data_IF_358158538950
#
_entry.id   IF_358158538950
#
_cell.length_a   1.000
_cell.length_b   1.000
_cell.length_c   1.000
_cell.angle_alpha   90.00
_cell.angle_beta   90.00
_cell.angle_gamma   90.00
#
_symmetry.space_group_name_H-M   'P 1'
#
loop_
_entity.id
_entity.type
_entity.pdbx_description
1 polymer ?
#
# COMPACT_ATOMS: atom_id res chain seq x y z
N UNK A 1 34.87 7.84 27.91
CA UNK A 1 33.76 8.97 27.12
C UNK A 1 33.88 9.14 25.97
N UNK A 2 35.58 8.92 25.43
CA UNK A 2 35.71 9.13 23.58
C UNK A 2 35.13 8.24 22.78
N UNK A 3 35.30 6.84 23.28
CA UNK A 3 35.25 5.62 22.99
C UNK A 3 33.99 5.25 22.69
N UNK A 4 32.69 5.44 23.59
CA UNK A 4 31.41 5.41 23.43
C UNK A 4 30.99 6.08 22.15
N UNK A 5 31.47 7.86 22.14
CA UNK A 5 31.31 8.64 21.01
C UNK A 5 31.78 8.46 19.73
N UNK A 6 32.90 7.85 19.63
CA UNK A 6 33.01 7.09 18.75
C UNK A 6 32.65 6.06 17.93
N UNK A 7 32.52 4.89 18.77
CA UNK A 7 31.65 3.33 18.47
C UNK A 7 29.84 4.46 18.31
N UNK A 8 29.29 5.38 18.84
CA UNK A 8 28.08 5.75 18.68
C UNK A 8 28.05 6.71 16.60
N UNK A 9 28.90 6.93 16.51
CA UNK A 9 29.07 7.96 15.23
C UNK A 9 29.42 7.03 14.05
N UNK A 10 30.11 6.13 14.35
CA UNK A 10 30.02 4.51 13.37
C UNK A 10 28.81 4.05 13.30
N UNK A 11 28.32 3.54 14.13
CA UNK A 11 27.02 3.27 14.08
C UNK A 11 26.04 3.75 13.41
N UNK A 12 25.80 5.43 13.77
CA UNK A 12 25.03 6.12 12.91
C UNK A 12 25.64 6.16 11.20
N UNK A 13 26.64 6.54 11.48
CA UNK A 13 27.59 6.35 9.55
C UNK A 13 26.87 5.51 8.63
N UNK A 14 27.06 4.21 9.65
CA UNK A 14 26.61 2.91 8.56
C UNK A 14 25.14 3.00 8.61
N UNK A 15 24.67 2.80 9.88
CA UNK A 15 22.95 3.22 10.00
C UNK A 15 22.53 3.94 8.45
N UNK A 16 22.91 5.23 8.76
CA UNK A 16 22.75 6.26 7.82
C UNK A 16 22.98 5.23 6.51
N UNK A 17 23.74 4.96 5.94
CA UNK A 17 24.64 4.38 4.64
C UNK A 17 23.54 3.17 4.43
N UNK A 18 23.19 2.48 5.10
CA UNK A 18 22.35 1.02 4.96
C UNK A 18 20.90 1.71 4.86
N UNK A 19 20.67 2.93 6.05
CA UNK A 19 19.32 3.23 5.94
C UNK A 19 18.47 3.71 4.19
N UNK A 20 19.77 4.42 3.45
CA UNK A 20 19.51 5.02 2.24
C UNK A 20 19.51 3.90 0.80
N UNK A 21 20.02 3.31 1.32
CA UNK A 21 20.11 2.14 0.39
C UNK A 21 18.86 1.06 0.16
N UNK A 22 18.62 0.44 1.71
CA UNK A 22 17.36 -0.02 2.05
C UNK A 22 15.98 0.55 0.99
N UNK A 23 15.71 2.27 1.65
CA UNK A 23 15.02 3.12 1.16
C UNK A 23 14.82 3.00 0.14
N UNK A 24 16.13 3.70 -0.74
CA UNK A 24 16.09 3.45 -2.31
C UNK A 24 15.77 2.22 -2.94
N UNK A 25 15.94 1.17 -2.35
CA UNK A 25 15.30 -0.15 -3.03
C UNK A 25 14.04 -0.35 -2.80
N UNK A 26 13.30 -0.32 -1.30
CA UNK A 26 11.84 -0.10 -1.65
C UNK A 26 10.84 0.77 -1.84
N UNK A 27 11.57 2.11 -2.48
CA UNK A 27 10.71 3.40 -2.97
C UNK A 27 10.62 2.64 -4.26
N UNK A 28 11.99 1.84 -4.83
CA UNK A 28 11.99 1.73 -6.46
C UNK A 28 10.83 0.88 -6.63
N UNK A 29 10.89 -0.34 -5.84
CA UNK A 29 9.90 -1.32 -5.84
C UNK A 29 8.84 -1.40 -5.56
N UNK A 30 7.95 -0.27 -4.58
CA UNK A 30 6.81 0.12 -4.30
C UNK A 30 6.30 0.78 -5.41
N UNK A 31 7.57 2.24 -6.77
CA UNK A 31 7.25 2.38 -7.45
C UNK A 31 6.71 1.88 -9.04
N UNK A 32 7.39 0.65 -9.26
CA UNK A 32 6.92 -0.07 -10.09
C UNK A 32 5.91 -0.79 -9.37
N UNK A 33 5.35 -1.36 -9.07
CA UNK A 33 4.22 -1.82 -8.25
C UNK A 33 2.72 -1.07 -8.61
N UNK A 34 2.77 0.46 -8.23
CA UNK A 34 2.03 0.97 -8.57
C UNK A 34 1.86 1.74 -9.34
N UNK A 35 3.23 1.98 -10.48
CA UNK A 35 2.62 2.58 -11.86
C UNK A 35 2.29 1.19 -12.87
N UNK A 36 2.62 0.04 -12.48
CA UNK A 36 1.95 -1.55 -12.78
C UNK A 36 0.65 -1.04 -12.69
N UNK A 37 0.18 -0.75 -11.42
CA UNK A 37 -1.27 -0.93 -10.58
C UNK A 37 -1.89 0.29 -11.52
N UNK A 38 -1.44 1.69 -11.80
CA UNK A 38 -1.92 2.34 -12.43
C UNK A 38 -2.24 2.62 -13.99
N UNK A 39 -0.61 1.78 -14.73
CA UNK A 39 -0.87 1.49 -16.04
C UNK A 39 -2.32 0.64 -16.53
N UNK A 40 -2.03 -0.49 -15.13
CA UNK A 40 -3.80 -1.25 -15.27
C UNK A 40 -4.70 -0.64 -15.52
N UNK A 41 -5.13 0.38 -14.86
CA UNK A 41 -6.70 1.52 -14.69
C UNK A 41 -6.87 1.09 -13.18
N UNK A 42 -6.24 0.14 -12.40
CA UNK A 42 -6.74 -0.26 -11.10
C UNK A 42 -6.36 1.03 -10.15
N UNK A 43 -5.40 2.39 -10.98
CA UNK A 43 -5.31 3.36 -9.30
C UNK A 43 -5.06 4.56 -10.72
N UNK A 44 -5.67 5.45 -10.17
CA UNK A 44 -5.87 6.75 -10.77
C UNK A 44 -3.77 7.37 -10.73
N UNK A 45 -3.70 7.95 -11.98
CA UNK A 45 -2.11 8.38 -11.96
C UNK A 45 -1.59 9.56 -10.91
N UNK A 46 -2.61 10.03 -10.90
CA UNK A 46 -2.31 11.20 -9.54
C UNK A 46 -2.43 10.64 -7.86
N UNK A 47 -2.66 9.61 -8.21
CA UNK A 47 -2.90 8.77 -6.20
C UNK A 47 -1.48 8.53 -6.35
N UNK A 48 -0.67 7.70 -7.31
CA UNK A 48 0.60 7.22 -7.08
C UNK A 48 1.81 7.65 -6.07
N UNK A 49 2.19 8.84 -5.91
CA UNK A 49 2.60 9.78 -5.03
C UNK A 49 2.23 9.79 -3.55
N UNK A 50 1.10 9.66 -3.37
CA UNK A 50 0.33 9.99 -2.10
C UNK A 50 0.58 8.50 -1.67
N UNK A 51 0.10 7.30 -2.44
CA UNK A 51 0.30 5.92 -1.52
C UNK A 51 1.34 5.37 -2.11
N UNK A 52 2.47 5.90 -2.61
CA UNK A 52 4.53 5.58 -2.33
C UNK A 52 4.27 6.32 -0.65
N UNK A 53 3.94 7.82 -0.61
CA UNK A 53 4.06 7.91 0.73
C UNK A 53 3.78 7.13 1.72
N UNK A 54 2.46 6.89 1.79
CA UNK A 54 1.51 6.14 2.88
C UNK A 54 2.45 4.98 2.85
N UNK A 55 2.87 4.03 1.60
CA UNK A 55 3.36 2.82 1.71
C UNK A 55 4.94 2.57 2.46
N UNK A 56 6.09 3.92 1.97
CA UNK A 56 7.01 4.35 2.80
C UNK A 56 6.88 4.63 4.16
N UNK A 57 5.76 5.18 4.85
CA UNK A 57 5.64 5.07 5.97
C UNK A 57 5.22 3.90 6.72
N UNK A 58 4.43 2.89 5.94
CA UNK A 58 3.99 1.43 6.55
C UNK A 58 5.09 0.57 6.88
N UNK A 59 6.16 1.24 5.75
CA UNK A 59 7.11 0.07 5.34
C UNK A 59 8.44 0.30 7.15
N UNK A 60 8.27 1.69 7.08
CA UNK A 60 9.63 2.39 7.97
C UNK A 60 9.80 1.77 9.15
N UNK A 61 8.96 0.96 9.92
CA UNK A 61 9.26 0.40 11.38
C UNK A 61 10.48 -1.00 10.81
N UNK A 62 9.88 -1.86 9.65
CA UNK A 62 10.81 -2.97 9.45
C UNK A 62 12.26 -2.13 8.68
N UNK A 63 12.28 -1.17 8.26
CA UNK A 63 13.25 -1.08 7.64
C UNK A 63 13.96 0.09 8.69
N UNK A 64 13.67 0.68 9.55
CA UNK A 64 14.38 0.77 10.77
C UNK A 64 15.15 -0.25 11.57
N UNK A 65 14.59 -1.18 12.14
CA UNK A 65 14.47 -2.42 12.48
C UNK A 65 15.83 -3.52 11.77
N UNK A 66 15.58 -3.53 10.42
CA UNK A 66 16.76 -3.81 9.71
C UNK A 66 18.04 -3.22 9.51
N UNK A 67 17.49 -1.74 9.49
CA UNK A 67 19.14 -1.16 9.39
C UNK A 67 20.09 -1.18 10.56
N UNK A 68 19.14 -0.65 11.87
CA UNK A 68 19.50 -0.65 13.44
C UNK A 68 20.32 -2.58 13.31
N UNK A 69 19.87 -3.22 13.19
CA UNK A 69 20.67 -5.04 13.03
C UNK A 69 21.69 -5.06 12.47
N UNK A 70 21.66 -4.28 11.20
CA UNK A 70 22.30 -4.43 9.65
C UNK A 70 23.26 -3.38 10.35
N UNK A 71 23.68 -2.21 10.63
CA UNK A 71 24.71 -1.26 11.43
C UNK A 71 24.99 -1.86 12.71
N UNK A 72 24.55 -2.25 13.39
CA UNK A 72 25.47 -2.69 14.58
C UNK A 72 26.62 -4.19 13.93
N UNK A 73 25.90 -5.16 13.28
CA UNK A 73 26.33 -6.15 12.90
C UNK A 73 28.04 -5.55 12.20
N UNK A 74 27.71 -4.78 10.95
CA UNK A 74 28.85 -4.07 10.20
C UNK A 74 29.64 -3.85 10.98
N UNK A 75 29.45 -3.00 11.97
CA UNK A 75 30.52 -2.01 12.74
C UNK A 75 31.40 -2.43 13.80
N UNK A 76 31.01 -3.78 14.42
CA UNK A 76 31.41 -4.54 15.18
C UNK A 76 32.44 -5.31 14.48
N UNK A 77 31.24 -6.22 13.30
CA UNK A 77 32.32 -7.06 12.43
C UNK A 77 33.88 -6.45 11.84
N UNK A 78 33.43 -5.02 11.30
CA UNK A 78 34.74 -4.21 11.06
C UNK A 78 35.59 -3.94 12.05
N UNK A 79 35.72 -3.49 13.40
CA UNK A 79 36.00 -3.61 14.59
C UNK A 79 36.93 -4.60 14.98
N UNK A 80 36.20 -5.70 14.76
CA UNK A 80 36.94 -7.26 14.77
C UNK A 80 38.19 -7.89 14.14
N UNK A 81 37.75 -7.27 12.71
CA UNK A 81 38.67 -7.48 11.32
C UNK A 81 39.62 -6.68 11.43
N UNK A 82 39.50 -5.54 11.46
CA UNK A 82 40.36 -3.73 11.58
C UNK A 82 41.20 -4.41 13.11
N UNK A 83 41.22 -5.37 13.96
CA UNK A 83 42.30 -5.77 15.18
C UNK A 83 41.89 -4.25 16.11
N UNK A 84 40.66 -3.25 16.03
CA UNK A 84 40.68 -2.34 16.50
C UNK A 84 40.06 -2.90 18.45
N UNK A 85 39.40 -3.87 18.38
CA UNK A 85 39.38 -4.73 19.59
C UNK A 85 40.21 -4.75 20.22
N UNK A 86 41.55 -5.49 19.52
CA UNK A 86 42.65 -6.08 19.84
C UNK A 86 42.97 -5.00 21.25
N UNK A 87 43.08 -4.10 20.65
CA UNK A 87 43.19 -2.48 21.36
C UNK A 87 42.82 -2.24 22.39
N UNK A 88 41.57 -2.17 22.22
CA UNK A 88 40.88 -2.11 23.70
C UNK A 88 41.15 -3.29 24.48
N UNK A 89 40.83 -4.32 24.13
CA UNK A 89 41.20 -5.35 25.01
C UNK A 89 42.42 -5.45 26.23
N UNK A 90 43.44 -4.83 25.32
CA UNK A 90 45.04 -4.94 26.01
C UNK A 90 44.73 -3.89 26.99
N UNK A 91 43.63 -2.43 26.88
CA UNK A 91 43.74 -1.92 27.75
C UNK A 91 42.60 -1.76 28.68
N UNK A 92 42.36 -3.28 28.92
CA UNK A 92 41.52 -3.75 30.15
C UNK A 92 40.12 -3.54 29.87
N UNK A 93 39.80 -2.95 28.74
CA UNK A 93 38.43 -3.06 28.60
C UNK A 93 37.94 -4.53 28.08
N UNK A 94 36.46 -5.17 29.18
CA UNK A 94 36.00 -5.84 28.69
C UNK A 94 35.22 -6.30 27.60
N UNK A 95 34.56 -6.81 26.99
CA UNK A 95 33.80 -7.32 25.62
C UNK A 95 32.25 -6.54 26.02
N UNK A 96 32.02 -7.17 27.49
CA UNK A 96 30.61 -6.39 27.87
C UNK A 96 30.62 -4.42 27.51
N UNK A 97 31.80 -4.52 27.95
CA UNK A 97 31.53 -2.48 27.71
C UNK A 97 30.92 -2.22 26.40
N UNK A 98 31.35 -2.85 25.40
CA UNK A 98 30.48 -2.45 24.31
C UNK A 98 28.75 -2.70 24.19
N UNK A 99 28.44 -3.29 25.11
CA UNK A 99 27.03 -3.18 25.29
C UNK A 99 26.03 -2.08 25.34
N UNK A 100 27.01 -1.16 26.44
CA UNK A 100 26.24 0.27 27.03
C UNK A 100 26.25 1.05 25.20
N UNK A 101 27.31 1.20 24.84
CA UNK A 101 26.87 2.10 22.95
C UNK A 101 26.15 1.65 22.51
N UNK A 102 26.15 0.25 22.15
CA UNK A 102 24.84 -0.64 21.17
C UNK A 102 23.49 -0.25 21.83
N UNK A 103 23.35 -0.76 23.31
CA UNK A 103 22.13 -0.07 23.74
C UNK A 103 21.67 1.06 23.50
N UNK A 104 22.69 1.99 24.15
CA UNK A 104 22.42 3.83 23.68
C UNK A 104 22.19 3.95 22.61
N UNK A 105 22.48 3.18 21.44
CA UNK A 105 22.66 3.80 20.20
C UNK A 105 21.01 3.13 19.79
N UNK A 106 20.76 1.71 20.07
CA UNK A 106 19.60 0.97 19.68
C UNK A 106 18.48 1.72 20.46
N UNK A 107 18.46 2.52 21.59
CA UNK A 107 17.27 2.76 22.57
C UNK A 107 16.63 3.71 21.87
N UNK A 108 16.82 5.19 21.47
CA UNK A 108 15.71 5.86 20.49
C UNK A 108 15.52 5.66 19.48
N UNK A 109 16.38 4.58 18.63
CA UNK A 109 15.55 3.78 17.37
C UNK A 109 14.67 2.86 17.63
N UNK A 110 14.68 2.13 18.62
CA UNK A 110 13.73 1.33 19.16
C UNK A 110 12.74 1.69 19.60
N UNK A 111 12.25 2.96 20.50
CA UNK A 111 11.43 3.73 21.14
C UNK A 111 10.89 4.47 19.67
N UNK A 112 11.58 4.78 18.86
CA UNK A 112 11.27 5.40 17.27
C UNK A 112 10.37 4.20 16.62
N UNK A 113 10.36 2.87 16.51
CA UNK A 113 9.80 1.87 15.80
C UNK A 113 8.59 1.57 16.43
N UNK A 114 8.45 1.91 17.59
CA UNK A 114 7.70 1.22 19.07
C UNK A 114 5.97 2.52 18.38
N UNK A 115 6.73 3.96 18.26
CA UNK A 115 6.08 4.73 17.87
C UNK A 115 5.32 4.89 16.88
N UNK A 116 6.29 4.38 15.43
CA UNK A 116 5.72 3.83 14.07
C UNK A 116 4.85 3.09 13.98
N UNK A 117 5.31 1.82 14.80
CA UNK A 117 4.18 0.56 14.35
C UNK A 117 3.21 0.71 15.01
N UNK A 118 3.01 1.65 16.54
CA UNK A 118 1.41 1.45 17.26
C UNK A 118 0.62 2.57 16.84
N UNK A 119 1.60 3.72 16.43
CA UNK A 119 0.68 5.04 15.73
C UNK A 119 0.64 5.29 14.37
N UNK A 120 1.88 5.31 13.89
CA UNK A 120 1.98 5.98 12.36
C UNK A 120 1.09 4.51 11.32
N UNK A 121 1.75 3.25 11.23
CA UNK A 121 1.20 1.91 10.44
C UNK A 121 -0.41 1.96 10.32
N UNK A 122 -0.77 2.17 11.54
CA UNK A 122 -2.47 1.63 11.99
C UNK A 122 -3.49 2.80 10.84
N UNK A 123 -2.19 3.94 11.26
CA UNK A 123 -3.44 5.28 10.45
C UNK A 123 -2.60 5.43 8.83
N UNK A 124 -1.43 5.07 8.58
CA UNK A 124 -1.22 4.69 7.32
C UNK A 124 -2.05 3.83 6.63
N UNK A 125 -2.32 2.41 7.06
CA UNK A 125 -2.61 1.74 6.39
C UNK A 125 -4.21 2.11 6.70
N UNK A 126 -5.23 2.63 7.47
CA UNK A 126 -5.97 2.90 7.58
C UNK A 126 -6.65 4.17 6.38
N UNK A 127 -6.20 4.87 6.18
CA UNK A 127 -6.00 5.82 5.06
C UNK A 127 -5.33 5.50 3.79
N UNK A 128 -5.34 4.42 3.52
CA UNK A 128 -4.50 3.98 2.26
C UNK A 128 -5.53 2.54 1.71
N UNK A 129 -6.51 2.40 2.62
CA UNK A 129 -7.73 1.42 2.50
C UNK A 129 -8.69 2.66 1.95
N UNK A 130 -9.41 3.92 2.85
CA UNK A 130 -10.22 4.86 2.41
C UNK A 130 -9.34 5.11 0.69
N UNK A 131 -8.71 5.34 0.61
CA UNK A 131 -7.66 6.46 -0.62
C UNK A 131 -8.03 5.44 -1.63
N UNK A 132 -7.91 4.18 -1.60
CA UNK A 132 -8.06 3.12 -2.37
C UNK A 132 -9.47 3.15 -2.56
N UNK A 133 -10.48 3.07 -1.49
CA UNK A 133 -11.81 3.16 -1.69
C UNK A 133 -12.35 3.73 -2.40
N UNK A 134 -12.17 5.34 -2.32
CA UNK A 134 -12.95 6.68 -2.87
C UNK A 134 -12.59 6.55 -4.34
N UNK A 135 -11.02 5.80 -4.71
CA UNK A 135 -10.66 6.04 -6.31
C UNK A 135 -11.46 4.75 -6.99
N UNK A 136 -11.73 3.54 -5.93
CA UNK A 136 -12.03 2.80 -7.30
C UNK A 136 -13.58 3.26 -6.97
N UNK A 137 -14.02 3.82 -6.48
CA UNK A 137 -15.88 4.01 -6.31
C UNK A 137 -15.83 5.39 -7.77
N UNK A 138 -14.91 5.94 -7.68
CA UNK A 138 -14.83 6.59 -8.84
C UNK A 138 -14.49 6.36 -10.45
N UNK A 139 -13.58 5.01 -9.89
CA UNK A 139 -13.23 4.75 -11.61
C UNK A 139 -14.63 3.63 -12.22
N UNK A 140 -15.07 3.35 -11.02
CA UNK A 140 -16.38 2.14 -11.56
C UNK A 140 -17.90 2.49 -12.25
N UNK A 141 -17.15 4.50 -12.15
CA UNK A 141 -18.52 4.91 -13.11
C UNK A 141 -18.11 5.62 -14.13
N UNK A 142 -16.73 6.25 -14.30
CA UNK A 142 -15.96 6.74 -15.52
C UNK A 142 -15.36 5.66 -16.47
N UNK A 143 -15.32 4.71 -16.04
CA UNK A 143 -14.95 3.23 -17.15
C UNK A 143 -15.51 2.67 -17.83
N UNK A 144 -16.94 2.94 -17.89
CA UNK A 144 -18.33 2.52 -18.81
C UNK A 144 -18.05 3.04 -20.24
N UNK A 145 -17.10 2.10 -20.64
CA UNK A 145 -17.05 2.27 -22.42
C UNK A 145 -18.24 1.67 -23.05
N UNK A 146 -19.11 2.72 -23.14
CA UNK A 146 -20.13 2.34 -24.48
C UNK A 146 -19.69 1.10 -25.35
N UNK A 147 -20.49 0.03 -25.66
CA UNK A 147 -20.48 -0.81 -26.22
C UNK A 147 -19.42 -1.97 -26.16
N UNK A 148 -18.86 -1.67 -24.89
CA UNK A 148 -18.04 -3.00 -24.62
C UNK A 148 -18.69 -3.74 -23.20
N UNK A 149 -18.93 -5.22 -23.52
CA UNK A 149 -18.99 -5.88 -21.72
C UNK A 149 -17.71 -5.82 -21.27
N UNK A 150 -17.94 -5.68 -19.69
CA UNK A 150 -17.26 -5.01 -18.70
C UNK A 150 -17.34 -6.08 -17.92
N UNK A 151 -16.07 -6.97 -16.94
CA UNK A 151 -16.03 -7.78 -16.12
C UNK A 151 -16.03 -6.65 -14.57
N UNK A 152 -16.33 -6.67 -14.02
CA UNK A 152 -16.27 -6.07 -12.35
C UNK A 152 -15.39 -6.85 -11.47
N UNK A 153 -14.34 -6.33 -10.83
CA UNK A 153 -13.66 -6.93 -10.18
C UNK A 153 -14.23 -8.28 -9.28
N UNK A 154 -13.40 -9.09 -9.42
CA UNK A 154 -13.48 -10.54 -8.84
C UNK A 154 -14.73 -11.72 -9.99
N UNK A 155 -15.56 -11.24 -11.04
CA UNK A 155 -16.16 -12.51 -11.93
C UNK A 155 -16.89 -12.68 -11.69
N UNK A 156 -17.55 -11.99 -11.02
CA UNK A 156 -19.14 -11.97 -10.21
C UNK A 156 -20.38 -11.18 -10.87
N UNK A 157 -19.88 -9.96 -11.58
CA UNK A 157 -21.17 -9.47 -12.70
C UNK A 157 -20.23 -8.85 -13.78
N UNK A 158 -20.86 -9.04 -14.72
CA UNK A 158 -20.63 -8.76 -16.05
C UNK A 158 -21.75 -7.26 -16.20
N UNK A 159 -21.41 -6.02 -16.62
CA UNK A 159 -22.05 -4.90 -17.26
C UNK A 159 -22.05 -4.56 -18.51
N UNK A 160 -22.79 -4.31 -19.70
CA UNK A 160 -22.76 -3.79 -20.33
C UNK A 160 -23.79 -2.68 -20.77
N UNK A 161 -23.18 -1.94 -21.92
CA UNK A 161 -23.98 -0.75 -21.51
C UNK A 161 -23.86 -0.11 -23.07
N UNK A 162 -25.09 0.19 -23.84
CA UNK A 162 -24.64 0.55 -25.25
C UNK A 162 -24.53 1.53 -26.14
N UNK A 163 -25.32 2.87 -24.67
CA UNK A 163 -25.03 3.88 -25.22
C UNK A 163 -25.02 4.77 -24.24
N UNK A 164 -24.26 5.89 -24.00
CA UNK A 164 -23.71 6.92 -22.41
C UNK A 164 -23.88 8.37 -23.28
N UNK A 165 -24.67 9.02 -22.51
CA UNK A 165 -24.89 10.12 -23.13
C UNK A 165 -23.32 11.19 -22.80
N UNK A 166 -23.59 11.98 -23.32
CA UNK A 166 -22.13 12.98 -23.71
C UNK A 166 -21.43 13.69 -22.04
N UNK A 167 -22.57 14.09 -21.04
CA UNK A 167 -22.52 14.33 -20.09
C UNK A 167 -22.46 13.29 -18.87
N UNK A 168 -22.82 11.67 -19.39
CA UNK A 168 -22.64 10.81 -18.31
C UNK A 168 -24.10 10.45 -17.80
N UNK A 169 -24.85 11.52 -17.67
CA UNK A 169 -25.88 11.45 -16.76
C UNK A 169 -26.72 10.27 -16.65
N UNK A 170 -26.90 10.17 -18.25
CA UNK A 170 -27.96 8.80 -18.89
C UNK A 170 -27.00 7.85 -19.58
N UNK A 171 -27.85 6.26 -19.03
CA UNK A 171 -27.36 5.41 -19.84
C UNK A 171 -28.33 4.89 -20.95
N UNK A 172 -28.23 4.24 -21.77
CA UNK A 172 -29.37 3.53 -22.66
C UNK A 172 -28.77 2.26 -22.69
N UNK A 173 -30.00 1.01 -23.33
CA UNK A 173 -30.10 -0.27 -23.06
C UNK A 173 -28.83 -0.62 -22.03
N UNK A 174 -28.98 -0.80 -21.24
CA UNK A 174 -28.19 -1.92 -19.56
C UNK A 174 -28.63 -3.10 -19.66
N UNK A 175 -27.23 -4.16 -19.60
CA UNK A 175 -27.62 -5.05 -19.17
C UNK A 175 -26.32 -5.16 -17.79
N UNK A 176 -26.85 -6.13 -16.93
CA UNK A 176 -26.61 -6.75 -15.52
C UNK A 176 -26.35 -7.78 -15.80
N UNK A 177 -25.28 -8.98 -15.51
CA UNK A 177 -25.50 -10.03 -15.25
C UNK A 177 -24.50 -9.99 -13.72
N UNK A 178 -25.28 -10.71 -13.25
CA UNK A 178 -24.52 -10.84 -11.58
C UNK A 178 -25.02 -12.17 -10.83
N UNK A 179 -24.05 -12.59 -10.14
CA UNK A 179 -24.04 -14.12 -9.34
C UNK A 179 -24.12 -13.32 -8.01
N UNK A 180 -25.38 -13.73 -7.37
CA UNK A 180 -25.79 -13.58 -5.94
C UNK A 180 -26.49 -14.88 -5.29
N UNK A 181 -25.88 -15.68 -4.10
CA UNK A 181 -25.92 -16.65 -3.67
C UNK A 181 -26.34 -17.44 -4.39
N UNK A 182 -25.69 -17.91 -5.64
CA UNK A 182 -25.45 -18.91 -6.32
C UNK A 182 -26.39 -18.74 -7.20
N UNK A 183 -27.36 -18.21 -7.52
CA UNK A 183 -28.01 -17.90 -8.58
C UNK A 183 -27.60 -16.99 -9.70
N UNK A 184 -27.97 -17.03 -10.78
CA UNK A 184 -27.56 -15.70 -11.59
C UNK A 184 -29.72 -15.12 -12.05
N UNK A 185 -28.62 -13.84 -11.42
CA UNK A 185 -29.55 -12.99 -11.74
C UNK A 185 -29.23 -11.88 -13.13
N UNK A 186 -30.05 -11.93 -13.79
CA UNK A 186 -30.29 -10.89 -14.98
C UNK A 186 -30.56 -9.74 -15.46
N UNK A 187 -30.14 -8.41 -15.68
CA UNK A 187 -31.40 -7.19 -15.34
C UNK A 187 -31.11 -6.31 -16.88
N UNK A 188 -32.01 -6.65 -17.38
CA UNK A 188 -32.28 -6.02 -18.72
C UNK A 188 -33.24 -4.15 -19.07
N UNK A 189 -32.47 -3.14 -19.09
CA UNK A 189 -33.35 -1.86 -18.77
C UNK A 189 -32.94 -1.22 -20.21
N UNK A 190 -33.92 -0.55 -20.59
CA UNK A 190 -33.68 0.39 -22.01
C UNK A 190 -33.25 1.70 -21.73
N UNK A 191 -33.61 1.94 -20.28
CA UNK A 191 -32.56 3.85 -19.96
C UNK A 191 -32.07 3.53 -18.10
N UNK A 192 -31.49 4.31 -18.04
CA UNK A 192 -31.32 4.42 -16.53
C UNK A 192 -30.59 5.83 -16.01
N UNK A 193 -30.19 6.75 -14.91
CA UNK A 193 -29.51 7.72 -14.94
C UNK A 193 -29.02 7.40 -13.84
N UNK A 194 -27.84 8.29 -13.37
CA UNK A 194 -26.82 8.37 -12.23
C UNK A 194 -27.58 9.21 -11.32
N UNK A 195 -27.99 8.47 -9.89
CA UNK A 195 -28.64 9.51 -9.09
C UNK A 195 -27.18 9.48 -7.74
N UNK A 196 -27.02 10.59 -7.15
CA UNK A 196 -26.20 10.58 -5.99
C UNK A 196 -26.91 10.91 -4.74
N UNK A 197 -27.43 9.54 -3.62
CA UNK A 197 -27.60 9.48 -2.48
C UNK A 197 -27.25 10.95 -1.36
N UNK A 198 -27.67 11.15 -0.48
CA UNK A 198 -26.99 12.06 0.30
C UNK A 198 -25.78 11.40 1.39
N UNK A 199 -25.49 10.35 1.39
CA UNK A 199 -24.17 10.03 1.93
C UNK A 199 -23.09 10.07 0.83
N UNK A 200 -23.70 10.58 -0.70
CA UNK A 200 -22.15 10.65 -1.37
C UNK A 200 -21.97 9.19 -2.45
N UNK A 201 -22.71 8.53 -2.16
CA UNK A 201 -22.85 7.17 -2.93
C UNK A 201 -23.90 7.41 -3.63
N UNK A 202 -23.38 7.14 -4.88
CA UNK A 202 -23.56 7.02 -6.44
C UNK A 202 -24.12 5.82 -6.73
N UNK A 203 -25.52 5.98 -7.07
CA UNK A 203 -26.53 4.49 -7.77
C UNK A 203 -27.13 4.76 -9.18
N UNK A 204 -26.97 3.84 -10.08
CA UNK A 204 -27.79 3.85 -11.41
C UNK A 204 -28.79 3.26 -11.14
N UNK A 205 -30.00 3.86 -11.58
CA UNK A 205 -31.08 3.87 -11.37
C UNK A 205 -31.78 3.50 -12.85
N UNK A 206 -32.15 2.23 -12.92
CA UNK A 206 -32.23 1.73 -14.17
C UNK A 206 -34.23 1.89 -14.38
N UNK A 207 -34.77 3.05 -15.59
CA UNK A 207 -35.52 2.72 -15.76
C UNK A 207 -36.56 1.52 -16.31
N UNK A 208 -37.51 1.26 -16.80
CA UNK A 208 -38.47 -0.09 -17.34
C UNK A 208 -37.46 -0.97 -17.70
N UNK A 209 -36.72 -1.77 -16.60
CA UNK A 209 -35.93 -2.89 -16.50
C UNK A 209 -36.89 -4.48 -16.40
N UNK A 210 -36.70 -5.01 -16.90
CA UNK A 210 -37.03 -6.98 -15.79
C UNK A 210 -35.59 -7.54 -15.67
N UNK A 211 -35.89 -8.15 -14.53
CA UNK A 211 -35.43 -9.11 -13.98
C UNK A 211 -35.31 -10.30 -14.00
N UNK A 212 -34.70 -11.15 -14.66
CA UNK A 212 -34.74 -12.65 -14.84
C UNK A 212 -33.81 -13.28 -13.38
N UNK A 213 -33.82 -14.38 -12.95
CA UNK A 213 -33.34 -14.86 -11.99
C UNK A 213 -33.10 -16.34 -12.78
N UNK A 214 -32.08 -17.18 -12.52
CA UNK A 214 -32.19 -18.24 -13.18
C UNK A 214 -30.97 -18.79 -12.09
N UNK A 215 -31.43 -20.06 -11.75
CA UNK A 215 -30.78 -21.39 -10.80
C UNK A 215 -29.83 -21.70 -11.60
N UNK A 216 -28.47 -22.13 -11.70
CA UNK A 216 -27.67 -23.14 -12.70
C UNK A 216 -27.86 -24.28 -12.10
N UNK A 217 -28.34 -24.91 -13.35
CA UNK A 217 -28.54 -26.14 -13.46
C UNK A 217 -29.89 -26.90 -13.18
N UNK A 218 -31.17 -25.91 -13.69
CA UNK A 218 -32.49 -26.76 -13.98
C UNK A 218 -32.69 -26.80 -15.92
N UNK A 219 -32.93 -27.38 -16.17
CA UNK A 219 -32.85 -27.57 -17.74
C UNK A 219 -34.04 -26.89 -18.17
#
# INVERSE_FOLDING_TARGET
MIFERAARREFAQAAAGISVALLAILTSTQLIRLLKDAAGGQIAPEAVLSLLGFAALNFMPILLSLTLFVAILLSLSRAYRDSEMVVWFSSGQPLTAWVRPVVRFALPIVVAIAVLSGFLSPWANYNTADYKQRLSSRSDVSQVSPGAFREAKKGQRVFFVEALAEDGSEVGNVFVASMQEGKLGVVMADAGHQEIAPNGDKFVVLDRGRRYEVEPGTP
#
